data_IF_916936803179
#
_entry.id   IF_916936803179
#
_cell.length_a   1.000
_cell.length_b   1.000
_cell.length_c   1.000
_cell.angle_alpha   90.00
_cell.angle_beta   90.00
_cell.angle_gamma   90.00
#
_symmetry.space_group_name_H-M   'P 1'
#
loop_
_entity.id
_entity.type
_entity.pdbx_description
1 polymer ?
#
# COMPACT_ATOMS: atom_id res chain seq x y z
N UNK A 1 12.10 -6.21 1.39
CA UNK A 1 10.87 -5.69 2.54
C UNK A 1 10.22 -6.56 3.27
N UNK A 2 9.38 -6.14 4.16
CA UNK A 2 8.90 -6.69 5.03
C UNK A 2 7.71 -6.18 5.20
N UNK A 3 6.41 -7.17 4.44
CA UNK A 3 5.07 -6.84 4.85
C UNK A 3 3.92 -7.33 5.81
N UNK A 4 3.28 -6.86 6.41
CA UNK A 4 2.48 -7.25 7.28
C UNK A 4 0.59 -6.66 6.79
N UNK A 5 -0.03 -7.65 6.49
CA UNK A 5 -0.90 -7.60 6.29
C UNK A 5 -2.18 -7.60 7.26
N UNK A 6 -3.54 -6.86 7.78
CA UNK A 6 -3.84 -6.94 8.51
C UNK A 6 -5.54 -7.00 8.06
N UNK A 7 -6.57 -7.64 8.52
CA UNK A 7 -7.89 -7.47 8.09
C UNK A 7 -8.50 -6.98 9.50
N UNK A 8 -9.51 -5.69 9.27
CA UNK A 8 -10.74 -5.22 9.96
C UNK A 8 -11.78 -5.52 9.65
N UNK A 9 -12.27 -6.04 10.37
CA UNK A 9 -13.67 -6.85 10.16
C UNK A 9 -13.64 -7.34 8.64
N UNK A 10 -12.66 -7.77 8.49
CA UNK A 10 -12.48 -8.88 6.94
C UNK A 10 -11.72 -9.59 7.15
N UNK A 11 -12.53 -11.45 6.94
CA UNK A 11 -11.44 -12.43 6.93
C UNK A 11 -10.23 -12.55 6.16
N UNK A 12 -9.02 -12.37 5.37
CA UNK A 12 -8.00 -11.98 5.18
C UNK A 12 -7.79 -13.52 4.40
N UNK A 13 -8.63 -13.62 3.01
CA UNK A 13 -8.30 -14.67 2.26
C UNK A 13 -6.62 -15.06 2.01
N UNK A 14 -6.10 -16.17 1.56
CA UNK A 14 -4.88 -16.24 0.38
C UNK A 14 -4.70 -15.55 -0.51
N UNK A 15 -5.57 -15.10 -1.79
CA UNK A 15 -5.74 -14.74 -2.59
C UNK A 15 -5.29 -12.55 -2.48
N UNK A 16 -6.25 -12.56 -1.26
CA UNK A 16 -6.10 -11.41 -0.58
C UNK A 16 -4.54 -10.74 -0.57
N UNK A 17 -4.36 -11.54 0.14
CA UNK A 17 -2.53 -11.62 0.84
C UNK A 17 -1.51 -11.88 -0.86
N UNK A 18 -1.80 -12.92 -1.25
CA UNK A 18 -1.32 -12.72 -2.65
C UNK A 18 -1.02 -11.39 -3.33
N UNK A 19 -2.46 -11.29 -3.84
CA UNK A 19 -2.73 -10.15 -4.47
C UNK A 19 -1.79 -8.65 -3.62
N UNK A 20 -1.59 -8.52 -2.53
CA UNK A 20 -0.85 -7.60 -1.70
C UNK A 20 0.76 -7.52 -1.92
N UNK A 21 0.91 -8.52 -2.10
CA UNK A 21 2.26 -8.80 -2.20
C UNK A 21 2.35 -8.86 -3.86
N UNK A 22 2.03 -9.27 -4.26
CA UNK A 22 1.98 -9.26 -5.77
C UNK A 22 2.64 -7.85 -6.11
N UNK A 23 1.32 -6.24 -5.72
CA UNK A 23 1.15 -5.38 -6.19
C UNK A 23 2.49 -4.50 -5.27
N UNK A 24 3.07 -5.00 -3.83
CA UNK A 24 4.31 -4.46 -3.15
C UNK A 24 4.99 -4.67 -3.69
N UNK A 25 5.46 -6.09 -3.84
CA UNK A 25 6.87 -6.20 -5.14
C UNK A 25 7.26 -5.80 -5.80
N UNK A 26 6.33 -5.29 -6.98
CA UNK A 26 6.59 -4.34 -8.07
C UNK A 26 6.58 -3.08 -7.32
N UNK A 27 6.23 -2.60 -6.61
CA UNK A 27 6.40 -1.00 -5.59
C UNK A 27 7.93 -0.95 -5.12
N UNK A 28 8.61 -2.79 -4.27
CA UNK A 28 9.70 -2.46 -4.50
C UNK A 28 10.91 -2.60 -5.39
N UNK A 29 10.43 -2.75 -6.63
CA UNK A 29 11.59 -2.89 -7.71
C UNK A 29 11.55 -1.55 -8.28
N UNK A 30 10.76 -0.25 -8.23
CA UNK A 30 10.98 0.85 -8.46
C UNK A 30 10.98 1.74 -7.52
N UNK A 31 11.26 1.61 -6.50
CA UNK A 31 11.40 2.07 -5.41
C UNK A 31 12.46 1.44 -4.49
N UNK A 32 13.54 2.36 -4.23
CA UNK A 32 14.72 1.46 -3.45
C UNK A 32 14.37 2.28 -2.56
N UNK A 33 14.54 1.03 -0.82
CA UNK A 33 14.52 1.71 0.57
C UNK A 33 13.14 1.65 1.26
N UNK A 34 12.37 0.73 0.86
CA UNK A 34 10.92 0.40 1.25
C UNK A 34 11.48 -0.87 2.41
N UNK A 35 11.91 -0.44 3.63
CA UNK A 35 12.03 -0.85 4.72
C UNK A 35 10.91 -1.76 5.38
N UNK A 36 9.69 -1.17 5.56
CA UNK A 36 8.59 -2.21 6.05
C UNK A 36 7.39 -1.30 5.30
N UNK A 37 6.03 -2.38 5.17
CA UNK A 37 5.20 -2.07 5.19
C UNK A 37 3.87 -2.42 6.06
N UNK A 38 2.85 -1.47 5.86
CA UNK A 38 1.75 -2.10 6.87
C UNK A 38 0.63 -2.01 6.10
N UNK A 39 -0.20 -3.15 5.68
CA UNK A 39 -1.87 -3.05 5.35
C UNK A 39 -2.26 -3.37 5.96
N UNK A 40 -3.81 -2.58 5.97
CA UNK A 40 -5.19 -2.75 6.45
C UNK A 40 -5.92 -2.51 5.47
N UNK A 41 -6.84 -3.64 5.42
CA UNK A 41 -7.91 -3.67 4.45
C UNK A 41 -9.23 -3.89 5.44
N UNK A 42 -10.17 -3.43 5.10
CA UNK A 42 -11.68 -3.08 5.99
C UNK A 42 -12.40 -3.17 5.14
N UNK A 43 -13.80 -3.58 5.96
CA UNK A 43 -14.98 -2.93 5.03
C UNK A 43 -15.72 -2.00 5.89
N UNK A 44 -16.64 -1.77 5.01
CA UNK A 44 -17.06 -0.36 5.79
C UNK A 44 -18.18 0.26 5.11
N UNK A 45 -19.27 -0.68 5.31
CA UNK A 45 -20.82 -0.48 4.88
C UNK A 45 -20.57 -1.21 3.99
N UNK A 46 -20.71 -0.70 2.49
CA UNK A 46 -20.79 -1.33 1.36
C UNK A 46 -19.25 -0.58 0.52
N UNK A 47 -18.13 -0.05 1.29
CA UNK A 47 -16.91 0.26 0.74
C UNK A 47 -15.79 -0.38 1.23
N UNK A 48 -15.03 -1.02 0.38
CA UNK A 48 -13.70 -1.81 0.59
C UNK A 48 -12.86 -0.70 0.43
N UNK A 49 -12.36 -0.78 2.06
CA UNK A 49 -11.42 -0.06 1.71
C UNK A 49 -9.42 -0.66 2.46
N UNK A 50 -8.92 -0.13 1.37
CA UNK A 50 -7.30 -0.17 1.44
C UNK A 50 -6.61 0.44 1.93
N UNK A 51 -5.98 0.92 2.98
CA UNK A 51 -5.45 1.47 3.85
C UNK A 51 -3.54 0.96 3.78
N UNK A 52 -2.34 1.73 3.64
CA UNK A 52 -1.24 1.35 4.00
C UNK A 52 -0.09 2.46 4.11
N UNK A 53 1.07 2.13 4.87
CA UNK A 53 2.05 3.16 5.83
C UNK A 53 3.03 2.36 5.17
N UNK A 54 3.96 2.90 4.43
CA UNK A 54 5.41 2.83 4.04
C UNK A 54 6.07 3.17 4.94
N UNK A 55 7.14 2.64 5.31
CA UNK A 55 8.55 3.14 5.91
C UNK A 55 9.72 3.46 5.12
N UNK A 56 10.15 4.56 4.90
CA UNK A 56 10.99 4.85 3.67
C UNK A 56 11.98 5.16 4.41
N UNK A 57 13.41 5.46 3.50
CA UNK A 57 14.43 6.30 3.90
C UNK A 57 13.79 7.67 4.20
N UNK A 58 14.15 8.03 5.32
CA UNK A 58 14.13 9.53 5.67
C UNK A 58 12.38 10.03 5.64
N UNK A 59 11.73 8.81 5.91
CA UNK A 59 9.95 9.50 6.73
C UNK A 59 9.40 8.35 6.44
N UNK A 60 7.78 8.56 6.04
CA UNK A 60 6.91 7.58 6.08
C UNK A 60 5.99 8.38 4.81
N UNK A 61 5.16 7.44 4.46
CA UNK A 61 4.20 7.64 2.82
C UNK A 61 2.80 6.94 3.29
N UNK A 62 1.89 7.72 3.38
CA UNK A 62 0.60 6.70 4.00
C UNK A 62 -0.65 7.16 3.06
N UNK A 63 -1.02 6.23 2.68
CA UNK A 63 -2.43 6.33 1.79
C UNK A 63 -3.39 5.28 2.13
N UNK A 64 -4.53 5.95 1.61
CA UNK A 64 -5.80 4.82 1.90
C UNK A 64 -6.48 5.23 0.74
N UNK A 65 -7.36 4.17 0.40
CA UNK A 65 -8.35 4.30 -0.80
C UNK A 65 -9.39 3.51 -0.63
N UNK A 66 -10.67 3.81 -0.97
CA UNK A 66 -11.81 3.19 -1.20
C UNK A 66 -12.59 2.92 -2.38
N UNK A 67 -13.05 2.03 -2.82
CA UNK A 67 -13.70 0.90 -3.96
C UNK A 67 -15.04 0.07 -3.10
N UNK A 68 -16.05 -0.13 -4.51
CA UNK A 68 -16.93 -0.81 -4.76
C UNK A 68 -16.41 -2.62 -3.92
N UNK A 69 -14.74 -2.57 -4.41
CA UNK A 69 -14.20 -4.19 -4.56
C UNK A 69 -12.86 -3.81 -3.79
N UNK A 70 -12.60 -4.75 -3.01
CA UNK A 70 -11.30 -5.28 -2.32
C UNK A 70 -9.95 -4.79 -3.56
N UNK A 71 -9.86 -5.68 -4.37
CA UNK A 71 -8.90 -5.26 -5.26
C UNK A 71 -9.10 -4.32 -6.13
N UNK A 72 -9.96 -3.21 -6.54
CA UNK A 72 -9.89 -2.21 -6.43
C UNK A 72 -9.32 -1.14 -5.81
N UNK A 73 -9.74 -1.58 -4.71
CA UNK A 73 -9.29 -0.78 -3.65
C UNK A 73 -7.83 -0.59 -3.41
N UNK A 74 -7.37 -1.67 -3.63
CA UNK A 74 -5.87 -2.16 -3.38
C UNK A 74 -4.88 -1.49 -4.76
N UNK A 75 -5.66 -1.44 -5.77
CA UNK A 75 -5.17 -0.81 -7.30
C UNK A 75 -5.15 0.42 -7.36
N UNK A 76 -6.44 1.50 -6.49
CA UNK A 76 -6.35 2.40 -6.21
C UNK A 76 -5.71 2.99 -5.00
N UNK A 77 -5.11 2.33 -3.83
CA UNK A 77 -3.99 2.39 -3.52
C UNK A 77 -2.48 2.78 -3.46
N UNK A 78 -2.11 1.38 -4.31
CA UNK A 78 -0.69 1.15 -4.89
C UNK A 78 -0.73 2.42 -5.80
N UNK A 79 -1.75 3.22 -6.71
CA UNK A 79 -1.36 4.25 -7.94
C UNK A 79 -1.25 5.35 -7.05
N UNK A 80 -1.82 5.62 -5.67
CA UNK A 80 -1.53 6.69 -4.66
C UNK A 80 -0.35 6.73 -4.36
N UNK A 81 0.39 5.87 -3.70
CA UNK A 81 1.57 5.60 -3.58
C UNK A 81 2.68 5.57 -3.79
N UNK A 82 2.66 5.27 -5.54
CA UNK A 82 3.36 5.35 -6.44
C UNK A 82 3.77 7.15 -6.52
N UNK A 83 2.75 7.64 -6.77
CA UNK A 83 2.74 9.07 -7.05
C UNK A 83 3.56 9.36 -5.78
N UNK A 84 3.11 9.53 -4.04
CA UNK A 84 3.75 9.99 -2.97
C UNK A 84 5.27 9.53 -3.19
N UNK A 85 5.64 8.24 -3.79
CA UNK A 85 6.56 7.90 -3.23
C UNK A 85 7.90 8.85 -4.24
N UNK A 86 7.37 8.85 -5.69
CA UNK A 86 7.84 9.64 -6.62
C UNK A 86 7.86 11.16 -6.45
N UNK A 87 6.76 11.94 -5.98
CA UNK A 87 7.37 12.81 -4.95
C UNK A 87 8.26 12.67 -4.03
N UNK A 88 8.60 11.84 -2.99
CA UNK A 88 9.71 12.07 -1.75
C UNK A 88 10.78 11.75 -2.60
N UNK A 89 10.77 10.94 -3.66
CA UNK A 89 12.27 10.63 -4.17
C UNK A 89 12.59 11.77 -5.10
N UNK A 90 11.76 12.73 -5.89
CA UNK A 90 12.07 13.88 -6.26
C UNK A 90 12.61 14.74 -5.11
N UNK A 91 12.36 15.08 -4.38
CA UNK A 91 12.53 15.64 -2.74
C UNK A 91 13.67 15.76 -2.69
N UNK A 92 14.43 14.44 -2.57
CA UNK A 92 15.73 13.93 -2.28
C UNK A 92 16.61 14.12 -2.77
N UNK A 93 16.50 13.88 -3.97
CA UNK A 93 17.36 14.40 -5.34
C UNK A 93 17.44 15.77 -5.50
N UNK A 94 16.78 16.43 -4.99
CA UNK A 94 16.84 18.50 -5.02
C UNK A 94 17.72 18.71 -4.24
N UNK A 95 18.36 18.00 -3.21
CA UNK A 95 19.82 18.27 -2.57
C UNK A 95 20.66 17.90 -3.11
#
# INVERSE_FOLDING_TARGET
>A
MQININGHHIELTDSMQDYVNEKFQKLERFFDHINNVHVVLKVEKLRQIAEATLHVNQGEIHASADEESIYAAIDSLVDKLVRQLNKHKEKLNTH
#
